data_IF_202325318626
#
_entry.id   IF_202325318626
#
_cell.length_a   1.000
_cell.length_b   1.000
_cell.length_c   1.000
_cell.angle_alpha   90.00
_cell.angle_beta   90.00
_cell.angle_gamma   90.00
#
_symmetry.space_group_name_H-M   'P 1'
#
loop_
_entity.id
_entity.type
_entity.pdbx_description
1 polymer ?
#
# COMPACT_ATOMS: atom_id res chain seq x y z
N UNK A 1 -16.73 -7.06 2.92
CA UNK A 1 -15.51 -6.59 2.24
C UNK A 1 -15.27 -5.50 3.17
N UNK A 2 -13.94 -5.84 3.69
CA UNK A 2 -13.72 -4.92 4.60
C UNK A 2 -13.75 -3.10 4.38
N UNK A 3 -14.44 -2.52 5.64
CA UNK A 3 -14.07 -1.44 5.54
C UNK A 3 -12.99 -0.34 5.56
N UNK A 4 -12.36 0.11 4.39
CA UNK A 4 -10.67 0.60 4.29
C UNK A 4 -11.21 2.73 5.23
N UNK A 5 -10.10 2.60 5.85
CA UNK A 5 -10.09 4.34 6.09
C UNK A 5 -9.04 4.81 5.26
N UNK A 6 -8.88 6.18 5.34
CA UNK A 6 -7.51 6.82 5.26
C UNK A 6 -7.31 7.72 6.43
N UNK A 7 -5.75 7.45 6.77
CA UNK A 7 -5.64 8.93 7.61
C UNK A 7 -5.23 10.27 6.33
N UNK A 8 -5.30 11.32 7.66
CA UNK A 8 -5.17 12.54 7.35
C UNK A 8 -4.04 12.84 6.03
N UNK A 9 -3.18 12.32 6.77
CA UNK A 9 -1.88 11.86 6.09
C UNK A 9 -1.70 11.69 4.18
N UNK A 10 -2.61 10.49 4.43
CA UNK A 10 -2.67 9.64 2.91
C UNK A 10 -3.54 10.90 2.04
N UNK A 11 -4.83 11.23 2.76
CA UNK A 11 -5.40 12.15 2.11
C UNK A 11 -4.62 13.35 1.56
N UNK A 12 -4.18 14.30 2.78
CA UNK A 12 -3.76 15.57 2.41
C UNK A 12 -1.99 15.57 1.37
N UNK A 13 -1.51 14.53 1.53
CA UNK A 13 0.13 14.89 1.39
C UNK A 13 0.43 13.42 0.43
N UNK A 14 0.14 12.19 0.36
CA UNK A 14 -0.32 11.34 -0.41
C UNK A 14 -0.82 11.36 -2.01
N UNK A 15 -2.17 11.56 -1.54
CA UNK A 15 -2.96 11.62 -3.12
C UNK A 15 -2.34 13.11 -3.76
N UNK A 16 -2.15 13.83 -3.20
CA UNK A 16 -1.78 15.49 -3.14
C UNK A 16 -0.43 15.04 -3.62
N UNK A 17 0.29 14.54 -3.30
CA UNK A 17 1.89 14.44 -4.08
C UNK A 17 2.00 13.32 -5.43
N UNK A 18 0.63 12.78 -5.61
CA UNK A 18 0.63 11.07 -6.38
C UNK A 18 -0.94 11.40 -6.92
N UNK A 19 -1.25 12.37 -7.88
CA UNK A 19 -2.77 12.45 -8.07
C UNK A 19 -3.57 11.21 -9.22
N UNK A 20 -2.53 10.95 -9.60
CA UNK A 20 -2.70 9.44 -10.52
C UNK A 20 -3.00 8.00 -9.78
N UNK A 21 -2.30 8.32 -8.19
CA UNK A 21 -2.87 7.03 -7.50
C UNK A 21 -4.48 6.68 -7.08
N UNK A 22 -4.70 5.23 -7.16
CA UNK A 22 -6.55 4.85 -6.99
C UNK A 22 -6.44 3.98 -5.83
N UNK A 23 -7.32 4.34 -4.93
CA UNK A 23 -7.63 4.13 -3.76
C UNK A 23 -7.98 2.42 -3.94
N UNK A 24 -8.93 1.89 -4.77
CA UNK A 24 -8.48 0.58 -5.12
C UNK A 24 -7.35 -0.09 -5.42
N UNK A 25 -6.38 0.41 -5.86
CA UNK A 25 -4.87 0.03 -6.05
C UNK A 25 -4.10 -0.26 -4.63
N UNK A 26 -4.55 0.65 -3.22
CA UNK A 26 -4.39 0.47 -2.33
C UNK A 26 -5.13 -0.58 -1.81
N UNK A 27 -6.24 -0.97 -1.69
CA UNK A 27 -7.25 -2.18 -1.48
C UNK A 27 -7.22 -2.94 -2.01
N UNK A 28 -6.92 -3.55 -3.36
CA UNK A 28 -5.81 -4.36 -4.18
C UNK A 28 -4.94 -5.12 -3.63
N UNK A 29 -3.44 -4.34 -2.97
CA UNK A 29 -2.46 -4.80 -2.44
C UNK A 29 -2.70 -5.32 -1.03
N UNK A 30 -3.29 -4.64 -0.42
CA UNK A 30 -4.05 -5.28 0.78
C UNK A 30 -4.79 -6.75 0.62
N UNK A 31 -6.06 -6.31 -0.14
CA UNK A 31 -6.31 -8.22 -0.52
C UNK A 31 -5.07 -9.29 -1.14
N UNK A 32 -4.24 -8.26 -1.78
CA UNK A 32 -3.92 -9.74 -2.94
C UNK A 32 -2.23 -9.65 -2.70
N UNK A 33 -1.27 -9.44 -1.62
CA UNK A 33 -0.17 -8.56 -0.96
C UNK A 33 0.60 -10.04 -1.49
N UNK A 34 1.66 -9.84 -2.72
CA UNK A 34 3.02 -10.54 -3.16
C UNK A 34 3.64 -10.94 -1.55
N UNK A 35 3.64 -9.79 -0.47
CA UNK A 35 4.43 -9.90 0.62
C UNK A 35 3.58 -9.04 1.67
N UNK A 36 3.73 -9.10 3.16
CA UNK A 36 3.45 -8.77 4.11
C UNK A 36 4.78 -8.72 5.12
N UNK A 37 4.83 -7.27 6.06
CA UNK A 37 5.98 -7.44 6.67
C UNK A 37 5.07 -6.36 7.84
N UNK A 38 5.29 -6.55 9.03
CA UNK A 38 5.45 -6.04 10.77
C UNK A 38 6.42 -5.40 10.63
N UNK A 39 6.57 -3.66 11.01
CA UNK A 39 7.56 -3.03 11.78
C UNK A 39 7.33 -2.84 12.93
N UNK A 40 8.72 -2.66 13.51
CA UNK A 40 8.75 -2.54 14.52
C UNK A 40 7.42 -1.45 15.47
N UNK A 41 7.28 -0.44 14.56
CA UNK A 41 6.46 0.55 14.91
C UNK A 41 4.52 0.07 15.09
N UNK A 42 4.18 -1.54 14.69
CA UNK A 42 3.42 -1.96 14.46
C UNK A 42 2.48 -1.49 13.26
N UNK A 43 3.23 -1.07 12.29
CA UNK A 43 2.59 -0.36 10.59
C UNK A 43 2.98 -1.58 9.83
N UNK A 44 1.79 -2.00 9.41
CA UNK A 44 2.01 -3.32 8.23
C UNK A 44 2.58 -2.44 7.18
N UNK A 45 3.39 -3.47 6.40
CA UNK A 45 3.27 -2.94 5.18
C UNK A 45 2.96 -4.09 3.91
N UNK A 46 2.47 -3.66 2.66
CA UNK A 46 2.26 -4.67 1.84
C UNK A 46 2.57 -4.42 0.98
N UNK A 47 2.71 -5.49 -0.18
CA UNK A 47 3.05 -5.56 -1.77
C UNK A 47 2.57 -5.87 -2.41
N UNK A 48 1.66 -5.59 -3.45
CA UNK A 48 1.55 -6.34 -5.09
C UNK A 48 1.68 -5.91 -6.10
N UNK A 49 1.56 -6.61 -7.27
CA UNK A 49 2.09 -6.05 -8.56
C UNK A 49 0.77 -5.49 -8.87
N UNK A 50 0.61 -4.23 -9.62
CA UNK A 50 -0.44 -3.40 -10.48
C UNK A 50 -0.50 -3.33 -11.31
N UNK A 51 -1.76 -4.27 -11.89
CA UNK A 51 -1.40 -4.58 -13.71
C UNK A 51 -1.67 -3.20 -14.82
N UNK A 52 -2.94 -2.53 -13.92
CA UNK A 52 -3.07 -1.05 -15.09
C UNK A 52 -2.16 -0.01 -14.64
N UNK A 53 -1.00 -0.02 -13.26
CA UNK A 53 0.62 0.53 -13.43
C UNK A 53 1.45 0.09 -14.08
N UNK A 54 1.63 -0.28 -15.30
CA UNK A 54 2.36 -0.94 -16.03
C UNK A 54 3.49 -2.22 -15.19
N UNK A 55 2.35 -2.80 -14.46
CA UNK A 55 2.69 -3.83 -13.37
C UNK A 55 3.92 -3.93 -12.72
N UNK A 56 3.91 -2.57 -12.13
CA UNK A 56 5.04 -1.92 -11.08
C UNK A 56 4.46 -2.78 -9.71
N UNK A 57 5.43 -2.55 -8.85
CA UNK A 57 4.77 -3.19 -7.65
C UNK A 57 4.70 -1.92 -6.51
N UNK A 58 3.41 -1.88 -5.94
CA UNK A 58 3.04 -0.80 -5.27
C UNK A 58 3.08 -1.35 -3.93
N UNK A 59 4.02 -0.43 -2.72
CA UNK A 59 3.91 -0.67 -0.83
C UNK A 59 2.36 0.34 -0.66
N UNK A 60 1.74 -0.58 0.16
CA UNK A 60 1.12 0.19 1.08
C UNK A 60 0.98 -0.30 2.27
N UNK A 61 1.34 0.90 3.22
CA UNK A 61 1.45 1.18 4.84
C UNK A 61 0.29 1.22 5.42
N UNK A 62 -0.26 0.57 5.86
CA UNK A 62 -1.32 0.62 7.24
C UNK A 62 -1.04 0.91 8.58
N UNK A 63 -2.00 1.34 9.68
CA UNK A 63 -1.73 1.31 10.61
C UNK A 63 -2.04 -0.19 11.30
N UNK A 64 -2.08 -0.89 12.78
CA UNK A 64 -1.99 -1.70 13.18
C UNK A 64 -3.57 -2.98 12.66
N UNK A 65 -4.42 -1.89 12.77
CA UNK A 65 -5.67 -2.49 12.02
C UNK A 65 -5.93 -2.89 10.89
N UNK A 66 -4.81 -2.80 10.42
CA UNK A 66 -4.27 -3.26 8.63
C UNK A 66 -5.57 -2.76 7.96
N UNK A 67 -6.37 -1.73 8.16
CA UNK A 67 -8.01 -1.51 7.15
C UNK A 67 -7.37 0.07 7.15
N UNK A 68 -6.54 0.73 7.95
CA UNK A 68 -6.42 2.06 7.90
C UNK A 68 -5.29 2.17 7.05
N UNK A 69 -5.05 2.72 5.67
CA UNK A 69 -4.05 3.43 5.45
C UNK A 69 -3.64 4.40 5.31
N UNK A 70 -2.08 4.38 5.40
CA UNK A 70 -1.18 5.39 6.29
C UNK A 70 -1.00 6.36 4.94
N UNK A 71 0.15 5.03 3.94
CA UNK A 71 0.58 5.40 3.04
C UNK A 71 0.77 4.83 1.87
N UNK A 72 0.96 5.44 0.58
CA UNK A 72 1.20 4.53 -0.65
C UNK A 72 1.89 5.21 -1.27
N UNK A 73 2.98 4.08 -2.15
CA UNK A 73 4.15 4.53 -3.09
C UNK A 73 4.59 3.55 -3.78
N UNK A 74 4.60 3.64 -5.23
CA UNK A 74 5.60 2.83 -5.90
C UNK A 74 6.92 1.84 -5.34
N UNK A 75 7.21 1.10 -5.31
CA UNK A 75 8.76 0.35 -4.63
C UNK A 75 9.78 -0.16 -5.98
N UNK A 76 9.79 0.56 -6.15
CA UNK A 76 11.02 0.18 -7.18
C UNK A 76 12.24 -0.63 -6.80
N UNK A 77 12.71 -0.55 -5.33
CA UNK A 77 13.77 -1.58 -4.48
C UNK A 77 12.85 -2.43 -4.02
N UNK A 78 11.33 -3.40 -5.12
CA UNK A 78 11.22 -4.43 -4.22
C UNK A 78 11.80 -5.45 -4.91
N UNK A 79 12.97 -6.36 -4.26
CA UNK A 79 12.96 -7.46 -4.63
C UNK A 79 12.34 -8.80 -4.17
N UNK A 80 12.11 -9.09 -5.01
CA UNK A 80 11.69 -10.46 -5.22
C UNK A 80 12.50 -11.75 -5.15
N UNK A 81 13.03 -11.41 -3.91
CA UNK A 81 14.16 -12.31 -3.13
C UNK A 81 13.61 -13.62 -2.37
N UNK A 82 13.10 -14.70 -2.89
CA UNK A 82 12.56 -15.55 -1.99
C UNK A 82 13.73 -15.83 -0.83
N UNK A 83 13.42 -16.87 0.36
CA UNK A 83 14.28 -17.29 1.28
C UNK A 83 14.20 -15.87 2.40
#
# INVERSE_FOLDING_TARGET
>A
MPNYKYTAYFENEVLRKRPYFKKEWCKFVIENPIRIEVQGDNRVRFWARIAEFESRILRVVTLPDRTTIHNAFPDSNFKENED
#
